data_IF_303865477367
#
_entry.id   IF_303865477367
#
_cell.length_a   1.000
_cell.length_b   1.000
_cell.length_c   1.000
_cell.angle_alpha   90.00
_cell.angle_beta   90.00
_cell.angle_gamma   90.00
#
_symmetry.space_group_name_H-M   'P 1'
#
loop_
_entity.id
_entity.type
_entity.pdbx_description
1 polymer ?
#
# COMPACT_ATOMS: atom_id res chain seq x y z
N UNK A 1 -10.05 -27.91 11.31
CA UNK A 1 -9.82 -27.82 9.73
C UNK A 1 -10.07 -28.74 8.72
N UNK A 2 -10.74 -28.54 8.34
CA UNK A 2 -11.74 -29.53 7.30
C UNK A 2 -10.52 -29.45 5.81
N UNK A 3 -9.72 -29.93 5.66
CA UNK A 3 -9.08 -30.32 4.81
C UNK A 3 -9.37 -30.23 3.35
N UNK A 4 -9.95 -28.90 2.14
CA UNK A 4 -10.46 -29.58 0.93
C UNK A 4 -9.88 -30.32 0.35
N UNK A 5 -10.73 -31.33 0.56
CA UNK A 5 -10.01 -33.09 -0.43
C UNK A 5 -9.58 -32.45 -1.96
N UNK A 6 -9.80 -31.36 -2.59
CA UNK A 6 -9.82 -31.39 -4.02
C UNK A 6 -8.77 -30.36 -4.35
N UNK A 7 -8.16 -29.64 -3.78
CA UNK A 7 -6.81 -28.45 -3.82
C UNK A 7 -5.75 -29.15 -4.39
N UNK A 8 -5.19 -29.41 -5.40
CA UNK A 8 -4.20 -29.31 -5.88
C UNK A 8 -3.33 -28.74 -5.55
N UNK A 9 -1.83 -29.04 -5.19
CA UNK A 9 -0.91 -29.04 -3.94
C UNK A 9 -0.93 -27.47 -4.69
N UNK A 10 -0.15 -26.96 -5.92
CA UNK A 10 -0.59 -25.49 -6.36
C UNK A 10 -1.35 -24.61 -5.77
N UNK A 11 -2.38 -24.80 -5.77
CA UNK A 11 -3.55 -23.72 -5.29
C UNK A 11 -3.33 -23.37 -3.80
N UNK A 12 -3.37 -24.78 -3.06
CA UNK A 12 -2.76 -24.80 -1.50
C UNK A 12 -1.80 -23.85 -1.45
N UNK A 13 -0.97 -23.94 -2.01
CA UNK A 13 0.56 -23.11 -1.90
C UNK A 13 0.25 -22.06 -2.53
N UNK A 14 -0.30 -21.57 -3.19
CA UNK A 14 -0.93 -20.51 -3.74
C UNK A 14 -1.63 -19.64 -2.68
N UNK A 15 -2.41 -20.21 -2.35
CA UNK A 15 -3.80 -19.98 -0.74
C UNK A 15 -2.61 -19.54 0.30
N UNK A 16 -2.05 -20.16 0.63
CA UNK A 16 -1.37 -20.17 1.78
C UNK A 16 -0.61 -19.46 2.01
N UNK A 17 0.26 -18.67 0.31
CA UNK A 17 1.51 -17.51 0.24
C UNK A 17 0.56 -16.18 0.53
N UNK A 18 -0.87 -16.25 -0.40
CA UNK A 18 -1.29 -14.86 -0.18
C UNK A 18 -2.13 -14.71 1.22
N UNK A 19 -2.46 -15.64 2.24
CA UNK A 19 -2.61 -15.40 3.28
C UNK A 19 -1.90 -14.72 4.28
N UNK A 20 -0.33 -15.74 4.03
CA UNK A 20 0.46 -15.66 5.05
C UNK A 20 1.47 -14.51 4.66
N UNK A 21 1.56 -14.27 3.77
CA UNK A 21 2.69 -13.08 3.02
C UNK A 21 2.33 -12.20 2.29
N UNK A 22 1.62 -12.56 1.67
CA UNK A 22 0.56 -10.65 0.54
C UNK A 22 -0.34 -10.33 1.70
N UNK A 23 -1.33 -10.99 2.69
CA UNK A 23 -2.00 -10.06 3.52
C UNK A 23 -1.25 -9.30 4.56
N UNK A 24 -0.26 -10.19 5.30
CA UNK A 24 0.24 -9.04 6.63
C UNK A 24 0.96 -8.24 5.75
N UNK A 25 1.62 -8.33 4.49
CA UNK A 25 2.46 -7.36 3.83
C UNK A 25 1.92 -6.17 3.42
N UNK A 26 0.66 -5.86 3.12
CA UNK A 26 -0.31 -5.44 2.65
C UNK A 26 -1.04 -4.44 3.90
N UNK A 27 -0.95 -5.33 5.57
CA UNK A 27 -1.30 -4.56 6.78
C UNK A 27 -0.39 -4.05 7.04
N UNK A 28 0.91 -4.35 6.80
CA UNK A 28 2.26 -3.23 7.33
C UNK A 28 2.31 -1.88 6.45
N UNK A 29 2.01 -2.63 5.26
CA UNK A 29 1.74 -1.03 4.43
C UNK A 29 0.98 -0.21 4.39
N UNK A 30 -0.59 -0.42 4.84
CA UNK A 30 -1.48 0.50 5.14
C UNK A 30 -1.40 1.13 6.58
N UNK A 31 -0.84 0.64 7.78
CA UNK A 31 -0.37 0.46 9.30
C UNK A 31 0.91 1.83 9.05
N UNK A 32 1.80 0.97 8.06
CA UNK A 32 2.95 2.44 7.71
C UNK A 32 2.70 3.66 6.87
N UNK A 33 1.72 3.21 5.79
CA UNK A 33 0.87 4.70 5.25
C UNK A 33 0.19 5.83 5.87
N UNK A 34 -0.41 5.17 7.32
CA UNK A 34 -1.33 5.78 8.05
C UNK A 34 -0.45 6.48 8.92
N UNK A 35 0.76 5.88 9.89
CA UNK A 35 1.85 6.45 10.38
C UNK A 35 2.30 7.86 9.52
N UNK A 36 3.09 8.07 8.71
CA UNK A 36 3.45 8.43 7.69
C UNK A 36 2.31 9.98 7.63
N UNK A 37 1.14 9.26 7.01
CA UNK A 37 0.38 10.38 6.73
C UNK A 37 -0.33 11.27 8.27
N UNK A 38 -0.03 10.40 9.22
CA UNK A 38 -0.18 11.19 10.73
C UNK A 38 1.30 12.28 11.57
N UNK A 39 2.22 11.31 10.72
CA UNK A 39 3.48 12.34 10.63
C UNK A 39 3.12 14.12 10.16
N UNK A 40 3.03 13.53 9.43
CA UNK A 40 2.95 14.77 8.16
C UNK A 40 1.90 15.65 8.73
N UNK A 41 0.58 15.54 9.06
CA UNK A 41 -0.36 16.30 9.94
C UNK A 41 0.32 16.85 10.85
N UNK A 42 0.66 16.28 12.01
CA UNK A 42 1.30 16.70 12.90
C UNK A 42 2.82 17.86 13.17
N UNK A 43 3.60 17.25 12.22
CA UNK A 43 4.58 18.55 11.36
C UNK A 43 3.90 19.34 11.03
N UNK A 44 2.65 19.84 10.22
CA UNK A 44 2.18 20.52 9.86
C UNK A 44 1.55 21.58 10.83
N UNK A 45 0.90 21.24 11.48
CA UNK A 45 0.13 21.61 12.70
C UNK A 45 1.40 22.28 13.50
N UNK A 46 2.80 21.84 14.14
CA UNK A 46 4.06 22.06 14.59
C UNK A 46 4.66 23.72 13.85
N UNK A 47 4.15 23.23 12.52
CA UNK A 47 4.95 24.38 11.83
C UNK A 47 4.19 26.08 12.04
N UNK A 48 2.37 25.21 11.92
CA UNK A 48 2.05 26.39 12.09
C UNK A 48 1.68 26.98 13.32
N UNK A 49 1.99 26.32 14.35
CA UNK A 49 1.58 26.49 15.48
C UNK A 49 3.24 27.66 16.19
N UNK A 50 4.20 27.22 15.57
CA UNK A 50 5.32 27.63 15.71
C UNK A 50 5.20 29.20 14.83
N UNK A 51 5.01 29.63 13.57
CA UNK A 51 4.87 30.64 12.63
C UNK A 51 3.77 31.51 14.16
N UNK A 52 2.90 30.96 14.21
CA UNK A 52 1.82 31.33 15.23
C UNK A 52 2.02 32.24 15.87
N UNK A 53 2.99 31.85 17.02
CA UNK A 53 3.42 32.47 18.04
C UNK A 53 5.07 33.00 17.86
N UNK A 54 5.66 32.64 16.75
CA UNK A 54 6.85 34.10 16.32
C UNK A 54 6.05 35.13 16.15
N UNK A 55 4.81 34.79 15.31
CA UNK A 55 4.32 35.87 14.76
C UNK A 55 3.38 36.94 15.85
N UNK A 56 3.14 36.38 16.97
CA UNK A 56 2.33 36.75 18.09
C UNK A 56 3.24 37.78 18.92
N UNK A 57 4.54 36.79 19.36
CA UNK A 57 5.94 37.55 19.94
C UNK A 57 5.88 38.88 19.57
N UNK A 58 6.30 38.99 17.71
CA UNK A 58 6.58 40.29 17.45
C UNK A 58 5.73 41.19 17.20
N UNK A 59 4.54 40.59 17.41
CA UNK A 59 3.69 41.89 17.48
C UNK A 59 3.55 42.28 19.25
N UNK A 60 3.74 41.27 19.86
CA UNK A 60 3.52 41.65 21.50
C UNK A 60 4.54 42.22 21.73
N UNK A 61 5.53 42.45 21.21
CA UNK A 61 6.72 43.62 21.10
C UNK A 61 6.62 44.96 20.49
N UNK A 62 6.41 45.01 19.57
CA UNK A 62 5.99 45.95 18.28
C UNK A 62 4.80 46.70 19.30
N UNK A 63 3.89 46.23 19.70
CA UNK A 63 2.83 46.52 20.67
C UNK A 63 3.00 46.93 21.69
N UNK A 64 4.13 46.69 22.37
CA UNK A 64 4.97 47.39 23.60
C UNK A 64 5.89 48.56 23.38
N UNK A 65 5.90 48.37 21.80
CA UNK A 65 7.00 49.79 21.61
C UNK A 65 6.34 50.84 21.70
N UNK A 66 4.94 50.59 20.49
CA UNK A 66 4.16 51.83 20.86
C UNK A 66 3.67 52.27 22.07
N UNK A 67 2.96 51.22 22.68
CA UNK A 67 2.62 51.67 24.29
C UNK A 67 4.02 52.20 24.90
N UNK A 68 5.05 51.91 24.76
CA UNK A 68 6.33 52.78 25.52
C UNK A 68 6.55 54.29 24.75
N UNK A 69 6.49 54.02 23.60
CA UNK A 69 6.68 55.63 23.11
C UNK A 69 5.22 56.77 24.08
N UNK A 70 4.37 56.37 23.48
CA UNK A 70 3.39 57.17 24.14
C UNK A 70 3.06 57.33 25.89
N UNK A 71 3.46 55.78 26.35
CA UNK A 71 3.77 56.35 28.01
C UNK A 71 5.22 57.35 28.70
N UNK A 72 5.97 57.78 27.34
CA UNK A 72 6.74 58.41 27.71
C UNK A 72 6.58 59.45 27.94
N UNK A 73 5.56 60.32 27.16
CA UNK A 73 4.96 61.56 27.06
C UNK A 73 4.11 61.45 29.29
N UNK A 74 3.93 60.67 29.68
CA UNK A 74 3.21 60.52 31.29
C UNK A 74 5.02 60.13 31.55
N UNK A 75 5.78 60.55 31.32
CA UNK A 75 7.52 60.30 32.58
C UNK A 75 7.92 61.52 32.58
N UNK A 76 8.07 61.77 33.68
CA UNK A 76 9.16 63.12 34.80
C UNK A 76 10.02 63.76 34.08
N UNK A 77 10.81 63.74 32.79
CA UNK A 77 11.59 64.70 32.12
C UNK A 77 10.95 64.97 30.54
N UNK A 78 9.47 64.04 30.39
CA UNK A 78 8.75 65.15 28.93
C UNK A 78 7.60 65.16 29.80
N UNK A 79 7.36 65.66 30.69
CA UNK A 79 6.19 66.51 31.05
C UNK A 79 6.21 68.36 30.39
N UNK A 80 7.64 68.28 30.42
CA UNK A 80 7.28 69.58 29.39
C UNK A 80 6.38 69.24 28.43
N UNK A 81 6.41 68.63 27.67
CA UNK A 81 5.19 68.68 27.04
C UNK A 81 3.70 68.32 27.12
N UNK A 82 3.51 68.46 28.26
CA UNK A 82 1.95 68.02 28.98
C UNK A 82 1.80 69.22 29.67
N UNK A 83 3.09 70.19 29.85
CA UNK A 83 3.38 71.37 30.47
C UNK A 83 3.09 72.56 28.99
N UNK A 84 3.77 72.51 28.46
CA UNK A 84 3.42 73.05 27.39
C UNK A 84 2.31 72.93 26.89
N UNK A 85 1.49 71.90 26.09
CA UNK A 85 -0.01 71.66 26.11
C UNK A 85 -0.37 72.07 26.82
N UNK A 86 -0.71 72.71 27.85
CA UNK A 86 -1.51 72.79 28.94
C UNK A 86 -1.41 74.81 28.98
N UNK A 87 -0.07 75.32 28.85
CA UNK A 87 0.05 76.39 28.15
C UNK A 87 -0.64 76.81 26.98
N UNK A 88 -0.78 75.64 25.87
CA UNK A 88 -1.30 75.75 24.42
C UNK A 88 -2.66 76.59 24.77
N UNK A 89 -3.40 75.33 25.63
CA UNK A 89 -4.60 75.04 26.24
C UNK A 89 -5.47 76.96 26.21
N UNK A 90 -4.58 77.46 27.44
CA UNK A 90 -4.85 78.56 28.18
C UNK A 90 -3.83 79.89 27.34
N UNK A 91 -3.48 79.41 26.35
CA UNK A 91 -2.61 80.97 25.50
C UNK A 91 -3.28 81.71 25.44
N UNK A 92 -3.12 83.18 24.63
CA UNK A 92 -3.63 83.89 23.30
C UNK A 92 -3.40 83.37 22.17
N UNK A 93 -4.20 83.66 21.01
CA UNK A 93 -3.81 83.60 19.65
C UNK A 93 -2.72 83.66 19.41
N UNK A 94 -2.09 84.44 19.84
CA UNK A 94 -0.47 84.81 19.22
C UNK A 94 0.36 84.09 19.97
N UNK A 95 0.64 83.96 21.17
CA UNK A 95 1.32 82.70 21.65
C UNK A 95 1.07 81.42 21.35
N UNK A 96 0.04 80.92 21.12
CA UNK A 96 -0.39 79.34 20.25
C UNK A 96 0.35 79.21 19.23
N UNK A 97 0.70 80.19 18.67
CA UNK A 97 1.63 79.88 17.43
C UNK A 97 2.83 79.62 17.53
N UNK A 98 3.28 80.14 18.89
CA UNK A 98 4.93 79.85 18.97
C UNK A 98 4.74 78.55 19.78
N UNK A 99 3.65 78.15 21.23
CA UNK A 99 3.76 76.94 21.41
C UNK A 99 3.59 75.71 20.40
N UNK A 100 2.79 76.04 19.29
CA UNK A 100 2.06 74.76 18.40
C UNK A 100 3.35 74.95 17.37
N UNK A 101 4.32 75.73 17.16
CA UNK A 101 5.85 75.54 16.53
C UNK A 101 6.48 74.60 17.07
N UNK A 102 7.40 75.57 18.28
CA UNK A 102 7.96 73.90 19.41
C UNK A 102 7.52 73.24 19.22
N UNK A 103 6.48 72.42 19.80
CA UNK A 103 5.82 71.48 19.60
C UNK A 103 5.83 70.42 18.10
N UNK A 104 5.24 71.05 17.89
CA UNK A 104 5.22 70.12 16.21
C UNK A 104 6.63 69.73 15.52
N UNK A 105 7.87 70.68 16.26
CA UNK A 105 9.42 70.35 15.75
C UNK A 105 9.56 68.81 16.33
N UNK A 106 8.88 68.56 16.96
CA UNK A 106 9.71 67.61 18.22
C UNK A 106 8.54 66.33 17.87
N UNK A 107 7.19 66.42 17.20
CA UNK A 107 6.40 65.21 16.89
C UNK A 107 6.99 65.05 15.18
N UNK A 108 7.12 66.16 14.32
CA UNK A 108 7.00 66.15 12.84
C UNK A 108 8.32 65.15 12.63
N UNK A 109 9.24 65.04 13.75
CA UNK A 109 10.73 64.17 13.47
C UNK A 109 10.55 63.08 13.51
N UNK A 110 9.67 62.56 14.41
CA UNK A 110 8.96 61.30 15.25
C UNK A 110 8.08 60.68 13.90
N UNK A 111 7.12 61.54 13.40
CA UNK A 111 6.25 60.73 12.71
C UNK A 111 7.06 60.80 11.20
N UNK A 112 7.94 61.29 11.26
CA UNK A 112 8.60 61.30 9.65
C UNK A 112 9.54 60.04 10.10
N UNK A 113 10.16 59.47 11.59
CA UNK A 113 10.85 58.22 11.51
C UNK A 113 10.03 56.91 11.28
N UNK A 114 9.02 57.55 11.41
CA UNK A 114 7.82 56.27 11.90
C UNK A 114 6.84 56.64 11.08
N UNK A 115 6.36 55.97 10.01
CA UNK A 115 5.21 56.88 8.43
C UNK A 115 4.26 55.86 8.76
N UNK A 116 4.28 54.65 10.09
CA UNK A 116 3.00 53.93 10.17
C UNK A 116 2.09 54.49 11.25
N UNK A 117 3.10 55.66 11.79
CA UNK A 117 1.81 56.40 12.90
C UNK A 117 1.45 57.45 11.89
N UNK A 118 0.33 57.78 11.91
CA UNK A 118 -0.72 58.58 11.27
C UNK A 118 -1.12 60.02 12.04
N UNK A 119 -0.80 59.62 13.62
CA UNK A 119 -1.49 60.92 14.08
C UNK A 119 -1.02 60.49 15.68
N UNK A 120 -0.38 61.73 16.52
CA UNK A 120 -0.69 61.44 17.62
C UNK A 120 -1.55 62.63 18.06
N UNK A 121 -2.09 62.46 19.25
CA UNK A 121 -3.44 63.40 19.64
C UNK A 121 -2.99 63.59 21.27
N UNK A 122 -3.70 64.54 21.49
CA UNK A 122 -3.56 65.13 22.98
C UNK A 122 -5.29 65.45 23.07
N UNK A 123 -6.17 64.94 24.08
CA UNK A 123 -7.07 65.58 24.39
C UNK A 123 -7.18 66.33 25.64
N UNK A 124 -7.89 67.34 25.26
CA UNK A 124 -7.55 68.73 26.63
C UNK A 124 -9.13 68.37 27.54
N UNK A 125 -9.36 68.96 28.54
CA UNK A 125 -10.23 68.55 29.47
C UNK A 125 -11.21 69.63 29.16
N UNK A 126 -11.22 70.84 28.05
CA UNK A 126 -12.38 71.56 27.94
C UNK A 126 -13.09 70.96 26.39
N UNK A 127 -12.53 69.94 26.48
CA UNK A 127 -13.18 68.92 24.60
C UNK A 127 -11.88 69.56 23.76
N UNK A 128 -10.97 70.29 23.77
CA UNK A 128 -10.27 70.58 22.60
C UNK A 128 -9.49 69.80 21.91
N UNK A 129 -8.91 69.18 21.18
CA UNK A 129 -7.74 68.45 20.64
C UNK A 129 -6.43 69.26 20.01
N UNK A 130 -5.25 68.58 20.20
CA UNK A 130 -4.26 69.10 20.08
C UNK A 130 -3.42 68.01 18.91
N UNK A 131 -3.29 68.34 18.00
CA UNK A 131 -3.05 67.00 16.88
C UNK A 131 -1.86 66.91 15.93
N UNK A 132 -0.68 66.22 15.89
CA UNK A 132 0.36 66.45 15.03
C UNK A 132 -0.48 64.66 14.27
N UNK A 133 -0.55 65.33 12.76
CA UNK A 133 -1.16 64.47 11.70
C UNK A 133 -0.68 64.43 10.45
N UNK A 134 0.27 62.89 9.74
CA UNK A 134 0.57 62.73 8.99
C UNK A 134 -0.87 62.60 7.72
N UNK A 135 -2.00 61.70 8.44
CA UNK A 135 -3.23 61.76 7.87
C UNK A 135 -3.79 62.38 8.74
N UNK A 136 -4.91 62.85 8.41
CA UNK A 136 -5.82 63.96 9.40
C UNK A 136 -6.60 63.17 9.40
N UNK A 137 -6.95 62.27 11.30
CA UNK A 137 -8.47 61.30 11.28
C UNK A 137 -9.21 62.45 11.93
N UNK A 138 -10.24 62.54 11.85
CA UNK A 138 -11.11 63.23 12.52
C UNK A 138 -12.03 62.26 12.55
N UNK A 139 -12.76 62.06 14.34
CA UNK A 139 -13.90 61.39 14.82
C UNK A 139 -15.49 62.02 13.71
N UNK A 140 -16.32 60.88 14.51
CA UNK A 140 -17.38 61.23 13.33
C UNK A 140 -17.99 61.94 14.92
N UNK A 141 -17.65 61.88 15.89
CA UNK A 141 -18.67 61.90 16.91
C UNK A 141 -17.47 62.75 18.37
N UNK A 142 -17.53 63.25 18.78
CA UNK A 142 -16.83 63.69 20.24
C UNK A 142 -15.79 63.05 20.62
N UNK A 143 -14.41 63.09 21.27
CA UNK A 143 -13.78 61.28 21.40
C UNK A 143 -14.32 61.21 22.75
N UNK A 144 -14.72 62.16 23.66
CA UNK A 144 -15.16 61.64 25.18
C UNK A 144 -16.35 60.57 25.22
N UNK A 145 -16.72 60.27 24.05
CA UNK A 145 -18.14 59.33 23.76
C UNK A 145 -17.63 58.27 23.06
N UNK A 146 -16.25 57.65 22.64
CA UNK A 146 -16.17 56.53 22.16
C UNK A 146 -15.48 56.01 23.38
N UNK A 147 -15.92 54.23 23.12
CA UNK A 147 -15.51 53.17 24.54
C UNK A 147 -13.97 53.55 24.80
N UNK A 148 -12.93 53.42 24.05
CA UNK A 148 -11.65 53.12 23.73
C UNK A 148 -11.30 54.85 24.96
N UNK A 149 -11.43 55.75 25.37
CA UNK A 149 -11.67 57.27 26.41
C UNK A 149 -11.74 56.87 27.40
N UNK A 150 -12.86 56.47 27.56
CA UNK A 150 -13.68 56.21 28.87
C UNK A 150 -12.52 55.02 29.16
N UNK A 151 -12.33 53.92 28.83
CA UNK A 151 -11.23 52.82 29.31
C UNK A 151 -10.36 53.52 29.41
N UNK A 152 -9.64 54.26 28.73
CA UNK A 152 -7.83 55.22 29.02
C UNK A 152 -8.43 56.10 30.62
N UNK A 153 -9.77 56.80 30.30
CA UNK A 153 -9.74 57.36 31.26
C UNK A 153 -10.06 56.73 32.72
N UNK A 154 -10.54 55.82 32.54
CA UNK A 154 -10.90 55.25 34.14
C UNK A 154 -9.84 54.16 34.36
N UNK A 155 -8.74 53.78 33.88
CA UNK A 155 -7.27 53.74 33.61
C UNK A 155 -6.82 53.95 33.59
N UNK A 156 -5.99 55.31 34.17
CA UNK A 156 -5.19 56.01 34.01
C UNK A 156 -3.61 55.30 34.19
N UNK A 157 -2.46 55.53 32.70
CA UNK A 157 -1.19 55.19 32.96
C UNK A 157 -0.77 53.80 32.63
N UNK A 158 -2.24 53.65 32.10
CA UNK A 158 -2.35 52.14 30.76
C UNK A 158 -2.80 52.63 29.88
N UNK A 159 -1.23 51.99 28.91
CA UNK A 159 -1.92 52.14 27.55
C UNK A 159 -2.76 50.94 26.99
N UNK A 160 -4.16 51.44 26.94
CA UNK A 160 -4.84 50.72 26.08
C UNK A 160 -5.07 50.62 24.67
N UNK A 161 -5.31 49.29 23.97
CA UNK A 161 -5.15 49.44 22.22
C UNK A 161 -6.44 49.04 21.55
N UNK A 162 -6.78 50.01 21.15
CA UNK A 162 -8.18 49.97 20.35
C UNK A 162 -8.49 49.93 18.86
N UNK A 163 -9.64 49.13 18.27
CA UNK A 163 -9.50 49.39 16.39
C UNK A 163 -10.54 50.25 16.81
N UNK A 164 -10.30 51.43 15.54
CA UNK A 164 -11.41 52.30 15.41
C UNK A 164 -11.96 52.00 13.98
N UNK A 165 -13.04 52.15 14.26
CA UNK A 165 -14.38 51.48 12.94
C UNK A 165 -14.22 52.74 11.74
N UNK A 166 -13.93 52.40 10.09
CA UNK A 166 -13.90 53.61 9.62
C UNK A 166 -14.99 54.03 9.55
N UNK A 167 -16.12 53.60 9.82
CA UNK A 167 -17.67 54.37 9.83
C UNK A 167 -17.31 55.35 11.31
N UNK A 168 -16.43 55.58 12.05
CA UNK A 168 -16.47 56.29 13.52
C UNK A 168 -15.28 57.63 13.18
N UNK A 169 -15.08 57.57 11.28
CA UNK A 169 -14.42 58.35 11.03
C UNK A 169 -14.91 59.42 10.36
N UNK A 170 -14.93 61.07 10.00
CA UNK A 170 -15.62 61.36 9.34
C UNK A 170 -14.85 61.53 7.75
N UNK A 171 -13.87 61.16 7.48
CA UNK A 171 -13.38 61.13 6.31
C UNK A 171 -12.72 59.78 6.62
N UNK A 172 -13.56 58.31 6.11
CA UNK A 172 -13.50 56.95 5.83
C UNK A 172 -12.36 56.89 4.95
N UNK A 173 -12.27 57.43 3.46
CA UNK A 173 -11.81 57.30 2.24
C UNK A 173 -10.21 57.26 2.40
N UNK A 174 -9.81 58.35 3.17
CA UNK A 174 -8.39 58.54 3.71
C UNK A 174 -7.65 56.82 4.21
N UNK A 175 -8.46 55.89 4.55
CA UNK A 175 -7.83 54.70 5.16
C UNK A 175 -8.85 53.64 4.64
N UNK A 176 -8.79 53.77 3.33
CA UNK A 176 -10.06 52.97 2.57
C UNK A 176 -9.59 51.59 2.63
N UNK A 177 -8.65 50.98 2.84
CA UNK A 177 -8.09 49.29 2.86
C UNK A 177 -7.73 49.25 4.26
N UNK A 178 -7.54 49.87 5.15
CA UNK A 178 -6.40 49.54 6.38
C UNK A 178 -7.79 49.45 7.98
N UNK A 179 -7.05 49.27 8.61
CA UNK A 179 -7.48 49.41 9.90
C UNK A 179 -6.51 50.18 10.96
N UNK A 180 -7.32 50.85 11.14
CA UNK A 180 -7.12 52.43 12.14
C UNK A 180 -6.70 51.71 14.03
N UNK A 181 -5.74 51.96 14.29
CA UNK A 181 -5.53 50.75 15.76
C UNK A 181 -4.97 52.34 16.28
N UNK A 182 -5.90 52.88 17.33
CA UNK A 182 -5.53 53.73 18.50
C UNK A 182 -4.87 52.91 19.70
N UNK A 183 -3.45 53.42 20.10
CA UNK A 183 -2.66 53.49 21.40
C UNK A 183 -3.58 54.76 22.21
N UNK A 184 -4.10 54.34 23.64
CA UNK A 184 -4.52 55.84 24.22
C UNK A 184 -3.79 55.46 25.59
N UNK A 185 -3.74 56.84 25.88
CA UNK A 185 -3.08 56.53 27.61
C UNK A 185 -3.68 57.66 27.77
N UNK A 186 -4.71 57.12 29.65
CA UNK A 186 -5.18 58.21 30.26
C UNK A 186 -4.04 59.12 31.25
N UNK A 187 -4.17 60.57 31.39
CA UNK A 187 -3.20 61.01 32.59
C UNK A 187 -4.02 60.83 33.62
N UNK A 188 -3.18 61.29 34.48
CA UNK A 188 -3.33 61.45 35.77
C UNK A 188 -3.09 62.96 36.18
N UNK A 189 -3.92 63.45 37.11
CA UNK A 189 -3.70 64.59 37.60
C UNK A 189 -2.64 64.77 38.22
N UNK A 190 -1.57 65.25 37.82
CA UNK A 190 -0.11 65.42 37.99
C UNK A 190 0.22 66.27 39.05
N UNK A 191 -0.62 67.21 39.59
CA UNK A 191 -0.69 68.17 40.46
C UNK A 191 -0.05 69.31 39.80
N UNK A 192 0.07 69.70 38.63
CA UNK A 192 0.78 70.53 38.02
C UNK A 192 -0.62 71.99 37.01
N UNK A 193 -1.94 71.28 37.25
CA UNK A 193 -3.07 71.91 36.90
C UNK A 193 -2.96 71.84 35.23
N UNK A 194 -2.69 69.98 34.93
CA UNK A 194 -2.27 69.65 33.19
C UNK A 194 -4.13 69.81 32.88
N UNK A 195 -4.51 70.01 31.67
CA UNK A 195 -5.72 70.42 30.96
C UNK A 195 -5.57 68.76 30.20
N UNK A 196 -5.03 68.30 29.96
CA UNK A 196 -4.50 67.29 29.34
C UNK A 196 -5.36 66.02 29.69
N UNK A 197 -6.41 65.31 29.31
CA UNK A 197 -6.84 64.16 29.90
C UNK A 197 -5.98 62.58 29.16
N UNK A 198 -6.12 63.19 27.85
CA UNK A 198 -5.51 60.97 27.11
C UNK A 198 -4.63 62.32 26.51
N UNK A 199 -3.92 60.71 25.54
CA UNK A 199 -3.09 61.06 24.89
C UNK A 199 -3.02 59.93 23.85
N UNK A 200 -3.76 60.06 22.65
CA UNK A 200 -3.96 58.56 21.49
C UNK A 200 -2.46 59.00 20.54
N UNK A 201 -2.57 57.69 19.70
CA UNK A 201 -1.45 57.48 19.39
C UNK A 201 -1.79 56.37 17.93
N UNK A 202 -2.23 57.26 16.43
CA UNK A 202 -3.14 56.49 15.64
C UNK A 202 -2.23 55.31 15.11
N UNK A 203 -2.41 54.36 14.81
CA UNK A 203 -1.08 53.39 14.34
C UNK A 203 -1.72 52.85 12.47
N UNK A 204 -1.22 53.15 11.35
CA UNK A 204 -1.79 51.45 10.22
C UNK A 204 -1.78 50.09 10.30
N UNK A 205 -2.90 49.67 10.55
CA UNK A 205 -2.59 48.35 10.48
C UNK A 205 -1.59 47.36 9.86
N UNK A 206 -1.86 47.93 8.64
CA UNK A 206 -0.93 47.46 7.64
C UNK A 206 0.81 48.56 7.62
N UNK A 207 1.25 49.00 8.47
CA UNK A 207 2.30 49.19 9.21
C UNK A 207 2.96 48.20 10.54
N UNK A 208 2.29 47.58 10.49
CA UNK A 208 2.93 45.85 11.17
C UNK A 208 3.82 45.20 10.73
N UNK A 209 4.34 45.14 11.13
CA UNK A 209 5.98 44.39 10.90
C UNK A 209 5.71 42.75 10.10
N UNK A 210 4.07 42.32 11.58
CA UNK A 210 3.45 40.96 10.65
C UNK A 210 3.09 40.86 9.16
N UNK A 211 2.38 42.24 8.75
CA UNK A 211 2.23 41.93 7.69
C UNK A 211 3.57 42.46 6.95
N UNK A 212 4.32 42.82 6.94
CA UNK A 212 5.31 43.46 5.74
C UNK A 212 6.61 41.61 5.92
N UNK A 213 6.45 41.16 6.89
CA UNK A 213 7.12 39.76 7.21
C UNK A 213 6.24 38.40 6.72
N UNK A 214 4.95 38.45 6.41
CA UNK A 214 4.18 37.29 6.14
C UNK A 214 4.57 36.80 4.66
N UNK A 215 5.21 37.38 4.26
CA UNK A 215 5.26 36.47 2.83
C UNK A 215 6.97 35.90 2.83
N UNK A 216 7.51 36.02 4.15
CA UNK A 216 9.32 35.69 3.93
C UNK A 216 8.81 34.68 5.30
N UNK A 217 8.05 34.02 5.92
CA UNK A 217 7.84 33.12 6.36
C UNK A 217 7.92 31.43 6.19
N UNK A 218 6.93 31.30 5.32
CA UNK A 218 7.20 29.81 4.27
C UNK A 218 5.87 30.90 3.15
N UNK A 219 6.00 30.22 1.74
CA UNK A 219 5.38 30.39 0.40
C UNK A 219 3.81 29.69 0.78
N UNK A 220 3.25 29.13 1.94
CA UNK A 220 2.16 28.38 1.66
C UNK A 220 1.20 28.62 3.43
N UNK A 221 2.26 29.59 4.19
CA UNK A 221 1.18 29.51 5.61
C UNK A 221 0.81 31.68 5.43
N UNK A 222 -0.48 31.69 5.89
CA UNK A 222 -1.10 33.12 5.78
C UNK A 222 -1.52 33.45 7.36
N UNK A 223 -1.21 34.41 7.31
CA UNK A 223 -1.10 35.28 9.37
C UNK A 223 -2.30 36.10 9.03
N UNK A 224 -3.07 36.08 10.13
CA UNK A 224 -4.29 36.66 10.08
C UNK A 224 -4.24 37.47 11.86
N UNK A 225 -4.50 38.30 12.41
CA UNK A 225 -4.54 39.35 13.18
C UNK A 225 -5.92 39.60 13.39
N UNK A 226 -6.55 39.28 14.52
CA UNK A 226 -7.85 39.12 15.04
C UNK A 226 -8.08 39.76 16.03
N UNK A 227 -9.21 40.74 16.72
CA UNK A 227 -9.91 40.86 17.71
C UNK A 227 -10.60 40.06 18.83
N UNK A 228 -10.45 40.31 19.86
CA UNK A 228 -11.41 39.66 20.57
C UNK A 228 -13.16 39.14 19.78
N UNK A 229 -13.20 40.11 19.28
CA UNK A 229 -14.72 39.10 18.75
C UNK A 229 -14.19 38.96 17.28
N UNK A 230 -13.03 38.27 17.09
CA UNK A 230 -13.01 37.73 15.88
C UNK A 230 -12.81 38.46 14.65
N UNK A 231 -12.71 39.70 14.58
CA UNK A 231 -13.34 40.45 13.71
C UNK A 231 -11.33 40.76 13.26
N UNK A 232 -10.74 40.64 11.52
CA UNK A 232 -9.41 40.86 10.93
C UNK A 232 -9.05 42.16 11.07
N UNK A 233 -8.29 42.32 11.61
CA UNK A 233 -7.56 43.84 11.89
C UNK A 233 -6.38 43.74 10.92
N UNK A 234 -6.10 42.84 10.61
CA UNK A 234 -4.88 42.64 9.35
C UNK A 234 -4.39 40.99 8.95
N UNK A 235 -3.74 41.20 7.71
CA UNK A 235 -3.69 40.09 7.20
C UNK A 235 -3.07 39.99 5.89
N UNK A 236 -2.60 38.67 4.93
CA UNK A 236 -2.22 38.76 3.36
C UNK A 236 -3.44 38.58 2.45
N UNK A 237 -4.52 38.30 2.77
CA UNK A 237 -5.54 37.96 1.50
C UNK A 237 -7.06 38.68 1.66
N UNK A 238 -7.27 38.79 0.80
CA UNK A 238 -8.81 39.19 0.70
C UNK A 238 -10.24 38.07 1.49
N UNK A 239 -9.38 36.95 1.59
CA UNK A 239 -9.93 35.09 1.37
C UNK A 239 -10.20 35.24 2.87
N UNK A 240 -10.39 35.82 4.04
CA UNK A 240 -10.67 36.13 5.44
C UNK A 240 -12.11 35.43 5.55
N UNK A 241 -12.93 36.39 4.85
CA UNK A 241 -14.63 36.29 5.09
C UNK A 241 -14.70 34.41 5.05
N UNK A 242 -14.46 34.26 4.26
CA UNK A 242 -14.22 33.01 3.65
C UNK A 242 -13.75 31.88 4.87
N UNK A 243 -12.18 32.14 5.67
CA UNK A 243 -11.40 31.51 6.08
C UNK A 243 -12.84 31.62 7.10
N UNK A 244 -12.58 32.75 8.27
CA UNK A 244 -13.68 32.93 9.38
C UNK A 244 -14.50 32.16 9.58
N UNK A 245 -15.46 31.62 8.79
CA UNK A 245 -16.77 31.31 8.16
C UNK A 245 -16.49 29.61 8.28
N UNK A 246 -15.32 29.27 7.78
CA UNK A 246 -14.26 27.95 7.73
C UNK A 246 -14.18 27.45 8.84
N UNK A 247 -12.98 28.13 9.66
CA UNK A 247 -12.72 27.94 11.12
C UNK A 247 -13.93 27.95 12.36
N UNK A 248 -15.00 28.46 11.83
CA UNK A 248 -15.86 28.15 13.20
C UNK A 248 -17.32 27.51 12.65
N UNK A 249 -16.82 26.71 11.51
CA UNK A 249 -17.43 25.43 11.12
C UNK A 249 -16.00 24.50 10.80
N UNK A 250 -15.24 24.65 10.91
CA UNK A 250 -14.35 23.19 11.37
C UNK A 250 -13.92 23.21 12.49
N UNK A 251 -14.58 23.82 13.70
CA UNK A 251 -14.87 22.90 15.26
C UNK A 251 -16.26 21.95 15.18
N UNK A 252 -16.54 21.24 13.66
CA UNK A 252 -17.76 21.03 13.59
C UNK A 252 -17.62 19.93 12.95
N UNK A 253 -17.21 20.06 11.66
CA UNK A 253 -16.59 19.11 10.92
C UNK A 253 -15.15 19.64 9.81
N UNK A 254 -14.50 18.70 10.02
CA UNK A 254 -13.54 17.90 8.88
C UNK A 254 -12.80 18.96 7.55
N UNK A 255 -11.78 19.00 7.86
CA UNK A 255 -9.83 18.93 7.17
C UNK A 255 -10.23 19.37 5.54
N UNK A 256 -10.70 20.77 5.57
CA UNK A 256 -9.52 21.36 4.77
C UNK A 256 -8.28 22.74 4.65
N UNK A 257 -8.59 22.83 6.08
CA UNK A 257 -7.54 24.01 6.62
C UNK A 257 -7.37 23.63 7.58
N UNK A 258 -5.59 23.62 7.97
CA UNK A 258 -4.88 23.39 8.88
C UNK A 258 -4.66 25.06 9.49
N UNK A 259 -4.95 25.12 10.60
CA UNK A 259 -4.63 26.66 11.51
C UNK A 259 -4.11 26.25 13.04
N UNK A 260 -3.63 27.38 13.54
CA UNK A 260 -3.01 27.49 14.35
C UNK A 260 -3.74 29.24 15.32
N UNK A 261 -4.20 29.07 16.33
CA UNK A 261 -4.25 30.60 17.33
C UNK A 261 -3.45 30.73 17.95
N UNK A 262 -2.72 31.90 18.07
CA UNK A 262 -2.01 32.14 19.44
C UNK A 262 -2.40 33.42 20.47
N UNK A 263 -2.64 33.77 21.09
CA UNK A 263 -3.07 34.70 21.93
C UNK A 263 -1.78 35.93 21.71
N UNK A 264 -2.15 37.07 21.53
CA UNK A 264 -1.45 38.33 22.35
C UNK A 264 -1.39 38.63 23.31
N UNK A 265 -0.24 38.62 24.36
CA UNK A 265 -0.23 38.60 25.82
C UNK A 265 -0.81 39.57 26.58
N UNK A 266 -0.51 41.12 25.58
CA UNK A 266 -1.28 42.11 26.32
C UNK A 266 -2.44 42.86 25.77
N UNK A 267 -3.38 42.08 24.65
CA UNK A 267 -4.24 42.38 24.59
C UNK A 267 -4.86 41.04 24.28
N UNK A 268 -6.71 40.80 24.20
CA UNK A 268 -6.99 40.07 24.06
C UNK A 268 -7.30 39.72 22.04
N UNK A 269 -6.34 39.79 21.65
CA UNK A 269 -6.27 39.70 20.04
C UNK A 269 -5.96 38.44 20.33
N UNK A 270 -5.90 37.85 18.69
CA UNK A 270 -4.99 36.41 18.41
C UNK A 270 -4.40 36.80 17.20
N UNK A 271 -3.70 36.17 17.00
CA UNK A 271 -2.61 36.03 15.34
C UNK A 271 -3.11 33.84 15.24
N UNK A 272 -3.83 34.09 14.30
CA UNK A 272 -3.78 33.07 13.50
C UNK A 272 -3.25 32.45 12.06
N UNK A 273 -2.66 31.49 12.43
CA UNK A 273 -2.08 30.98 11.19
C UNK A 273 -2.81 29.91 10.57
N UNK A 274 -2.39 30.14 9.21
CA UNK A 274 -3.61 29.08 8.19
C UNK A 274 -2.97 28.71 6.85
N UNK A 275 -2.98 27.38 6.70
CA UNK A 275 -1.94 26.63 5.71
C UNK A 275 -3.17 25.94 4.63
N UNK A 276 -3.47 26.05 3.87
CA UNK A 276 -3.84 25.22 2.89
C UNK A 276 -3.49 23.57 3.26
N UNK A 277 -4.39 23.04 3.14
CA UNK A 277 -4.35 21.16 4.01
C UNK A 277 -4.30 20.90 2.01
N UNK A 278 -4.29 21.28 1.60
CA UNK A 278 -4.59 20.44 -0.11
C UNK A 278 -2.80 20.80 -0.70
N UNK A 279 -1.89 21.70 0.03
CA UNK A 279 -0.59 21.66 -0.48
C UNK A 279 -0.18 21.18 0.46
N UNK A 280 0.54 19.60 0.12
CA UNK A 280 1.60 18.72 0.46
C UNK A 280 2.91 19.07 -0.07
N UNK A 281 3.64 19.70 0.71
CA UNK A 281 5.06 20.10 0.40
C UNK A 281 5.96 19.05 -0.60
N UNK A 282 5.82 19.57 -1.78
CA UNK A 282 6.54 18.74 -2.79
C UNK A 282 7.81 17.23 -2.29
N UNK A 283 8.44 17.84 -1.43
CA UNK A 283 9.38 16.84 -0.57
C UNK A 283 8.44 15.11 -0.12
N UNK A 284 7.32 15.94 0.65
CA UNK A 284 6.25 14.47 1.01
C UNK A 284 5.58 14.12 -0.31
N UNK A 285 5.22 14.65 -1.30
CA UNK A 285 5.11 14.32 -2.08
C UNK A 285 5.98 12.91 -3.25
N UNK A 286 7.40 13.35 -3.00
CA UNK A 286 8.38 12.41 -3.08
C UNK A 286 8.51 11.38 -2.38
N UNK A 287 8.43 11.91 -1.26
CA UNK A 287 8.60 10.42 -0.46
C UNK A 287 7.30 9.56 0.10
N UNK A 288 6.31 10.01 -0.88
CA UNK A 288 5.12 8.56 -0.78
C UNK A 288 5.33 8.23 -2.18
N UNK A 289 6.01 9.19 -3.53
CA UNK A 289 5.85 8.09 -4.61
C UNK A 289 7.28 7.22 -4.55
N UNK A 290 8.12 7.47 -3.66
CA UNK A 290 8.98 6.47 -3.12
C UNK A 290 9.21 5.71 -1.97
N UNK A 291 7.97 6.02 -1.47
CA UNK A 291 7.52 4.50 -0.71
C UNK A 291 6.41 3.72 -1.94
N UNK A 292 6.03 4.16 -2.41
CA UNK A 292 4.80 3.55 -3.69
C UNK A 292 5.76 2.55 -4.52
N UNK A 293 6.84 3.33 -4.97
CA UNK A 293 7.63 3.05 -5.58
C UNK A 293 8.07 1.35 -5.38
N UNK A 294 9.22 1.60 -4.31
CA UNK A 294 9.41 0.42 -3.41
C UNK A 294 8.90 -0.70 -3.25
N UNK A 295 7.38 -0.36 -2.58
CA UNK A 295 6.19 -1.31 -2.54
C UNK A 295 6.23 -2.24 -4.15
N UNK A 296 5.96 -1.27 -5.05
CA UNK A 296 6.08 -1.92 -6.41
C UNK A 296 6.64 -3.22 -6.69
N UNK A 297 7.91 -2.71 -6.54
CA UNK A 297 9.61 -3.44 -6.45
C UNK A 297 9.05 -4.58 -5.77
N UNK A 298 9.12 -4.53 -4.64
CA UNK A 298 8.62 -5.44 -3.68
C UNK A 298 8.09 -6.54 -4.03
N UNK A 299 6.29 -6.23 -4.33
CA UNK A 299 5.61 -7.15 -4.98
C UNK A 299 6.04 -7.72 -5.74
N UNK A 300 6.65 -6.93 -6.83
CA UNK A 300 7.26 -7.68 -8.20
C UNK A 300 8.08 -8.79 -7.60
N UNK A 301 9.07 -8.34 -7.09
CA UNK A 301 10.30 -8.88 -6.53
C UNK A 301 9.89 -10.88 -6.21
N UNK A 302 8.45 -10.52 -5.43
CA UNK A 302 8.37 -11.57 -4.32
C UNK A 302 6.93 -12.62 -5.54
N UNK A 303 6.80 -11.98 -6.37
CA UNK A 303 5.77 -12.40 -7.76
C UNK A 303 6.51 -13.20 -8.44
N UNK A 304 7.84 -12.58 -9.17
CA UNK A 304 8.55 -13.55 -9.51
C UNK A 304 9.39 -14.81 -8.69
N UNK A 305 9.51 -14.16 -7.27
CA UNK A 305 9.94 -15.45 -6.65
C UNK A 305 9.70 -16.93 -6.21
N UNK A 306 7.86 -16.34 -6.53
CA UNK A 306 6.71 -17.42 -5.37
C UNK A 306 7.09 -18.18 -7.57
N UNK A 307 6.69 -17.63 -8.34
CA UNK A 307 6.64 -18.02 -9.58
C UNK A 307 7.75 -19.32 -9.55
N UNK A 308 9.01 -18.75 -9.74
CA UNK A 308 10.25 -19.78 -9.50
C UNK A 308 10.11 -20.65 -8.74
N UNK A 309 9.73 -20.88 -7.49
CA UNK A 309 9.64 -21.79 -6.80
C UNK A 309 8.26 -22.24 -7.25
N UNK A 310 7.31 -22.27 -7.52
CA UNK A 310 6.20 -23.21 -8.08
C UNK A 310 7.02 -23.63 -9.44
N UNK A 311 7.20 -23.39 -10.41
CA UNK A 311 8.06 -23.86 -11.40
C UNK A 311 9.07 -24.83 -11.14
N UNK A 312 10.14 -24.56 -10.05
CA UNK A 312 11.35 -25.29 -10.04
C UNK A 312 11.09 -26.36 -9.28
N UNK A 313 10.07 -26.32 -7.94
CA UNK A 313 10.09 -27.14 -7.17
C UNK A 313 8.77 -27.71 -6.99
N UNK A 314 7.52 -26.62 -7.10
CA UNK A 314 6.22 -27.60 -6.78
C UNK A 314 5.93 -28.54 -7.78
N UNK A 315 5.67 -28.02 -9.11
CA UNK A 315 5.20 -28.30 -9.91
C UNK A 315 6.14 -29.59 -10.68
N UNK A 316 7.43 -29.89 -10.20
CA UNK A 316 8.31 -31.22 -10.85
C UNK A 316 7.24 -32.11 -9.67
N UNK A 317 7.73 -31.93 -8.55
CA UNK A 317 7.33 -32.95 -7.38
C UNK A 317 5.56 -33.65 -7.71
N UNK A 318 4.74 -32.17 -8.24
CA UNK A 318 3.40 -32.84 -8.71
C UNK A 318 3.18 -33.43 -9.69
N UNK A 319 3.83 -33.49 -11.07
CA UNK A 319 4.06 -34.22 -12.24
C UNK A 319 4.89 -35.89 -11.49
N UNK A 320 5.65 -35.89 -10.51
CA UNK A 320 6.41 -36.77 -10.01
C UNK A 320 5.10 -37.46 -9.32
N UNK A 321 4.49 -36.93 -8.37
CA UNK A 321 3.20 -37.78 -7.77
C UNK A 321 2.26 -38.59 -8.81
N UNK A 322 1.96 -37.66 -9.94
CA UNK A 322 0.84 -37.77 -10.50
C UNK A 322 1.35 -38.96 -11.42
N UNK A 323 2.54 -39.03 -12.08
CA UNK A 323 3.01 -40.37 -12.81
C UNK A 323 2.94 -40.97 -11.99
N UNK A 324 3.51 -41.35 -10.36
CA UNK A 324 3.66 -42.40 -9.37
C UNK A 324 2.15 -43.24 -9.47
N UNK A 325 1.27 -42.36 -9.56
CA UNK A 325 -0.44 -42.44 -8.77
C UNK A 325 -0.68 -43.40 -10.51
N UNK A 326 -0.44 -43.13 -11.86
CA UNK A 326 -0.64 -43.55 -12.95
C UNK A 326 -0.23 -44.50 -13.29
N UNK A 327 1.03 -45.32 -13.02
CA UNK A 327 2.06 -46.21 -13.71
C UNK A 327 1.61 -47.24 -12.39
N UNK A 328 1.48 -47.13 -10.67
CA UNK A 328 0.85 -47.94 -9.49
C UNK A 328 -0.12 -48.38 -10.50
N UNK A 329 -1.45 -47.93 -11.21
CA UNK A 329 -2.03 -49.21 -11.86
C UNK A 329 -1.63 -49.69 -13.17
N UNK A 330 -1.00 -48.92 -13.86
CA UNK A 330 -0.73 -49.35 -15.25
C UNK A 330 0.83 -49.22 -15.78
N UNK A 331 1.64 -49.66 -15.36
CA UNK A 331 3.08 -49.49 -15.42
C UNK A 331 3.43 -49.55 -17.21
N UNK A 332 3.30 -48.16 -17.21
CA UNK A 332 4.21 -47.96 -18.41
C UNK A 332 5.52 -47.48 -18.82
N UNK A 333 6.22 -47.94 -18.99
CA UNK A 333 8.19 -48.22 -18.75
C UNK A 333 8.38 -46.88 -19.86
N UNK A 334 8.29 -45.59 -19.27
CA UNK A 334 8.88 -44.08 -20.12
C UNK A 334 10.04 -43.83 -19.05
N UNK A 335 11.33 -44.18 -19.42
CA UNK A 335 12.70 -42.84 -19.10
C UNK A 335 12.34 -41.84 -18.84
N UNK A 336 12.15 -41.11 -17.60
CA UNK A 336 11.73 -39.62 -17.59
C UNK A 336 12.85 -38.75 -17.63
N UNK A 337 12.91 -37.77 -18.57
CA UNK A 337 14.33 -36.89 -18.83
C UNK A 337 14.07 -36.24 -17.21
N UNK A 338 15.34 -36.36 -16.76
CA UNK A 338 15.77 -35.90 -15.51
C UNK A 338 16.12 -34.71 -15.58
N UNK A 339 15.61 -33.31 -14.87
CA UNK A 339 15.66 -31.86 -14.73
C UNK A 339 15.42 -31.45 -13.79
N UNK A 340 16.01 -29.93 -13.27
CA UNK A 340 15.43 -29.22 -12.39
C UNK A 340 16.35 -29.37 -11.08
N UNK A 341 16.10 -28.61 -9.75
CA UNK A 341 17.29 -28.47 -8.63
C UNK A 341 17.70 -30.36 -8.31
N UNK A 342 19.42 -30.07 -7.67
CA UNK A 342 19.89 -31.31 -7.39
C UNK A 342 18.85 -32.11 -6.69
N UNK A 343 18.31 -31.74 -5.79
CA UNK A 343 17.54 -32.85 -5.20
C UNK A 343 15.94 -33.22 -6.17
N UNK A 344 15.44 -32.49 -6.53
CA UNK A 344 14.33 -33.03 -7.65
C UNK A 344 15.05 -33.66 -8.28
N UNK A 345 16.16 -33.68 -9.00
CA UNK A 345 17.23 -34.63 -9.93
C UNK A 345 17.05 -35.81 -9.51
N UNK A 346 17.90 -36.25 -8.46
CA UNK A 346 18.11 -37.32 -7.65
C UNK A 346 17.00 -37.86 -7.48
N UNK A 347 15.87 -37.48 -7.16
CA UNK A 347 14.57 -38.34 -6.59
C UNK A 347 14.23 -39.04 -8.36
N UNK A 348 13.74 -38.40 -9.23
CA UNK A 348 13.77 -38.29 -10.87
C UNK A 348 14.73 -40.30 -11.03
N UNK A 349 15.89 -39.58 -10.64
CA UNK A 349 16.57 -40.59 -11.38
C UNK A 349 16.93 -41.98 -10.35
N UNK A 350 16.55 -41.87 -8.70
CA UNK A 350 15.83 -43.05 -8.10
C UNK A 350 14.74 -43.04 -8.36
N UNK A 351 13.55 -42.75 -8.91
CA UNK A 351 12.54 -43.22 -9.37
C UNK A 351 12.76 -44.17 -10.66
N UNK A 352 13.72 -43.84 -11.59
CA UNK A 352 13.79 -44.13 -12.58
C UNK A 352 14.62 -45.89 -12.27
N UNK A 353 15.12 -45.62 -11.67
CA UNK A 353 16.35 -47.01 -11.08
C UNK A 353 15.27 -48.01 -10.63
N UNK A 354 14.27 -47.17 -9.77
CA UNK A 354 13.34 -48.52 -8.87
C UNK A 354 12.38 -48.88 -9.97
N UNK A 355 11.92 -48.17 -11.24
CA UNK A 355 10.90 -48.35 -12.00
C UNK A 355 11.65 -49.15 -12.97
N UNK A 356 13.56 -49.15 -13.37
CA UNK A 356 13.76 -50.91 -14.06
C UNK A 356 14.08 -51.44 -13.12
N UNK A 357 14.08 -51.65 -11.91
CA UNK A 357 14.19 -52.69 -11.00
C UNK A 357 13.13 -53.85 -11.07
N UNK A 358 11.53 -52.74 -11.21
CA UNK A 358 10.28 -53.35 -10.86
C UNK A 358 10.21 -54.35 -12.49
N UNK A 359 10.80 -54.05 -13.64
CA UNK A 359 10.62 -54.33 -14.80
C UNK A 359 11.47 -55.53 -14.82
N UNK A 360 12.49 -55.44 -14.68
CA UNK A 360 13.40 -56.43 -14.41
C UNK A 360 12.82 -57.75 -13.48
N UNK A 361 12.30 -57.54 -12.67
CA UNK A 361 11.55 -58.44 -11.72
C UNK A 361 10.31 -59.05 -12.50
N UNK A 362 9.42 -58.22 -12.87
CA UNK A 362 8.05 -58.61 -13.90
C UNK A 362 9.31 -59.72 -14.87
N UNK A 363 9.93 -59.11 -15.44
CA UNK A 363 10.51 -60.32 -16.67
C UNK A 363 10.82 -61.59 -16.18
N UNK A 364 11.84 -61.31 -14.88
CA UNK A 364 11.95 -62.76 -14.60
C UNK A 364 11.12 -63.55 -13.66
N UNK A 365 9.99 -63.02 -13.44
CA UNK A 365 8.63 -63.42 -12.62
C UNK A 365 8.13 -64.16 -14.12
N UNK A 366 8.39 -63.28 -15.17
CA UNK A 366 7.08 -63.94 -16.21
C UNK A 366 8.15 -64.82 -17.29
N UNK A 367 9.44 -65.07 -17.01
CA UNK A 367 10.34 -66.33 -17.65
C UNK A 367 9.95 -67.23 -16.64
N UNK A 368 10.40 -67.41 -15.22
CA UNK A 368 10.07 -68.29 -14.09
C UNK A 368 8.71 -69.10 -14.47
N UNK A 369 7.62 -68.28 -14.71
CA UNK A 369 5.90 -69.03 -14.59
C UNK A 369 6.38 -69.64 -16.17
N UNK A 370 6.62 -69.28 -17.18
CA UNK A 370 6.64 -70.02 -18.62
C UNK A 370 7.97 -71.45 -18.35
N UNK A 371 8.87 -71.19 -17.98
CA UNK A 371 9.71 -72.30 -17.12
C UNK A 371 9.21 -73.22 -16.69
N UNK A 372 7.90 -73.23 -15.32
CA UNK A 372 7.70 -73.86 -15.07
C UNK A 372 6.11 -74.54 -15.45
N UNK A 373 5.41 -73.85 -16.61
CA UNK A 373 4.73 -74.38 -17.21
C UNK A 373 5.28 -75.25 -18.56
N UNK A 374 6.16 -74.67 -18.62
CA UNK A 374 7.29 -75.87 -19.74
C UNK A 374 7.64 -77.23 -18.77
N UNK A 375 7.75 -76.75 -17.68
CA UNK A 375 7.77 -78.40 -16.62
C UNK A 375 7.12 -79.14 -16.43
N UNK A 376 5.93 -78.53 -16.25
CA UNK A 376 4.73 -79.12 -15.80
C UNK A 376 3.71 -79.78 -16.92
N UNK A 377 3.72 -79.28 -18.17
CA UNK A 377 3.68 -80.02 -19.02
C UNK A 377 4.55 -81.15 -19.38
N UNK A 378 5.92 -81.11 -19.44
CA UNK A 378 6.99 -81.99 -19.12
C UNK A 378 6.16 -83.34 -18.22
N UNK A 379 5.92 -82.91 -17.13
CA UNK A 379 5.50 -84.31 -16.21
C UNK A 379 4.46 -84.49 -16.86
N UNK A 380 3.43 -83.80 -17.56
CA UNK A 380 1.78 -84.49 -17.72
C UNK A 380 2.16 -85.31 -19.28
N UNK A 381 2.96 -84.81 -20.13
CA UNK A 381 3.87 -85.87 -21.34
C UNK A 381 4.25 -86.88 -20.83
N UNK A 382 5.00 -87.18 -19.78
CA UNK A 382 5.23 -88.31 -18.96
C UNK A 382 4.25 -88.54 -18.51
N UNK A 383 3.23 -88.57 -18.13
CA UNK A 383 2.52 -89.56 -17.18
C UNK A 383 1.75 -90.26 -18.27
N UNK A 384 1.51 -90.11 -19.93
CA UNK A 384 1.22 -91.02 -21.17
C UNK A 384 2.47 -92.15 -21.30
N UNK A 385 2.79 -93.34 -21.02
CA UNK A 385 4.07 -94.21 -21.27
C UNK A 385 3.81 -94.62 -22.12
N UNK A 386 4.64 -94.11 -23.31
CA UNK A 386 4.38 -94.08 -24.92
C UNK A 386 4.93 -96.08 -24.79
N UNK A 387 5.82 -95.76 -24.38
CA UNK A 387 6.74 -97.52 -24.49
C UNK A 387 5.34 -98.36 -24.17
N UNK A 388 4.54 -98.38 -22.75
CA UNK A 388 3.48 -99.06 -22.33
C UNK A 388 2.39 -99.15 -23.25
N UNK A 389 2.19 -97.83 -24.44
CA UNK A 389 0.91 -98.22 -25.48
C UNK A 389 1.23 -98.86 -26.59
N UNK A 390 2.43 -98.99 -26.83
CA UNK A 390 3.15 -99.00 -28.19
C UNK A 390 3.65 -100.34 -27.54
N UNK A 391 3.66 -101.07 -26.72
CA UNK A 391 3.88 -103.29 -26.05
C UNK A 391 2.79 -103.18 -26.49
N UNK A 392 1.52 -102.73 -25.68
CA UNK A 392 0.29 -103.12 -25.58
C UNK A 392 -0.06 -103.50 -26.70
N UNK A 393 -0.42 -102.71 -27.55
CA UNK A 393 -0.94 -102.35 -28.83
C UNK A 393 0.10 -103.50 -29.78
N UNK A 394 1.46 -103.98 -29.45
CA UNK A 394 1.66 -104.82 -30.24
C UNK A 394 1.68 -106.23 -30.00
N UNK A 395 1.44 -106.32 -28.91
CA UNK A 395 0.98 -107.62 -28.10
C UNK A 395 -0.62 -108.06 -28.60
N UNK A 396 -1.44 -106.96 -29.36
CA UNK A 396 -2.70 -106.88 -29.73
C UNK A 396 -2.73 -107.46 -31.34
N UNK A 397 -1.76 -106.26 -31.75
CA UNK A 397 -1.42 -107.21 -33.35
C UNK A 397 -1.00 -108.37 -33.50
N UNK A 398 0.11 -109.07 -32.53
CA UNK A 398 0.13 -110.38 -32.79
C UNK A 398 -0.99 -111.45 -32.12
N UNK A 399 -1.65 -110.62 -32.09
CA UNK A 399 -2.56 -112.17 -31.27
C UNK A 399 -3.62 -111.67 -32.09
N UNK A 400 -3.88 -111.18 -32.95
CA UNK A 400 -4.75 -110.60 -34.26
C UNK A 400 -4.18 -111.38 -35.63
N UNK A 401 -3.33 -111.47 -35.76
CA UNK A 401 -1.95 -112.29 -36.51
C UNK A 401 -2.77 -113.72 -36.86
N UNK A 402 -1.90 -114.53 -35.11
CA UNK A 402 -2.39 -115.37 -34.74
C UNK A 402 -3.95 -115.77 -34.81
N UNK A 403 -4.84 -115.39 -34.85
CA UNK A 403 -6.19 -115.48 -34.71
C UNK A 403 -6.72 -114.67 -36.46
N UNK A 404 -5.77 -114.82 -36.76
CA UNK A 404 -6.00 -114.72 -38.91
C UNK A 404 -7.18 -112.93 -39.08
N UNK A 405 -7.18 -112.29 -37.59
CA UNK A 405 -8.00 -111.41 -37.77
C UNK A 405 -7.51 -109.93 -38.49
N UNK A 406 -7.37 -110.25 -39.95
CA UNK A 406 -6.54 -108.67 -40.52
C UNK A 406 -7.05 -107.42 -40.49
N UNK A 407 -8.23 -107.36 -40.05
CA UNK A 407 -8.59 -106.06 -40.01
C UNK A 407 -8.14 -105.47 -38.88
N UNK A 408 -7.96 -106.40 -37.45
CA UNK A 408 -7.77 -105.90 -36.24
C UNK A 408 -6.23 -105.09 -36.23
N UNK A 409 -5.03 -106.54 -37.07
CA UNK A 409 -3.80 -106.28 -37.10
C UNK A 409 -3.37 -104.72 -37.69
N UNK A 410 -4.49 -104.81 -39.10
CA UNK A 410 -3.83 -103.37 -39.97
C UNK A 410 -4.27 -102.39 -38.55
N UNK A 411 -5.52 -102.13 -38.25
CA UNK A 411 -5.92 -100.95 -37.09
C UNK A 411 -4.68 -100.76 -35.84
N UNK A 412 -4.41 -102.28 -35.49
CA UNK A 412 -3.35 -101.74 -34.28
C UNK A 412 -2.10 -101.23 -34.82
N UNK A 413 -1.19 -101.41 -36.20
CA UNK A 413 -0.15 -101.28 -36.97
C UNK A 413 -0.36 -99.84 -37.21
N UNK A 414 -1.55 -99.72 -37.91
CA UNK A 414 -2.43 -98.12 -37.85
C UNK A 414 -1.49 -97.20 -36.73
N UNK A 415 -2.08 -97.52 -35.88
CA UNK A 415 -2.48 -96.63 -34.34
C UNK A 415 -0.90 -96.84 -33.73
N UNK A 416 -0.11 -97.97 -33.97
CA UNK A 416 1.25 -98.30 -33.33
C UNK A 416 2.01 -97.08 -34.12
N UNK A 417 2.21 -96.76 -35.79
CA UNK A 417 2.58 -96.09 -36.45
C UNK A 417 1.80 -94.57 -36.21
N UNK A 418 1.29 -94.19 -35.97
CA UNK A 418 0.60 -92.95 -35.49
C UNK A 418 1.37 -92.45 -33.61
N UNK A 419 1.23 -93.33 -32.67
CA UNK A 419 1.77 -93.08 -31.84
C UNK A 419 3.25 -92.74 -31.91
N UNK A 420 4.01 -93.37 -32.53
CA UNK A 420 5.12 -93.36 -32.67
C UNK A 420 5.60 -92.13 -33.28
N UNK A 421 5.28 -91.15 -34.49
CA UNK A 421 5.13 -90.37 -35.08
C UNK A 421 4.92 -89.30 -34.10
N UNK A 422 3.40 -89.29 -32.76
CA UNK A 422 3.51 -88.65 -31.87
C UNK A 422 4.50 -88.62 -31.17
N UNK A 423 5.06 -89.59 -30.28
CA UNK A 423 6.09 -89.51 -29.01
C UNK A 423 7.11 -89.85 -29.44
N UNK A 424 7.51 -90.29 -30.59
CA UNK A 424 9.19 -90.41 -30.73
C UNK A 424 9.97 -89.14 -31.19
N UNK A 425 9.23 -88.06 -31.89
CA UNK A 425 9.70 -87.15 -32.05
C UNK A 425 9.84 -85.76 -31.47
N UNK A 426 10.42 -85.71 -30.62
CA UNK A 426 10.57 -84.52 -29.89
C UNK A 426 11.50 -83.11 -30.47
N UNK A 427 11.04 -83.38 -31.55
CA UNK A 427 11.62 -81.85 -32.14
C UNK A 427 10.41 -81.47 -32.43
N UNK A 428 9.86 -79.61 -32.87
CA UNK A 428 9.18 -78.85 -33.52
C UNK A 428 8.38 -78.80 -34.29
N UNK A 429 9.33 -79.82 -35.71
CA UNK A 429 9.13 -79.91 -36.81
C UNK A 429 8.78 -81.59 -37.37
N UNK A 430 7.96 -81.87 -38.26
CA UNK A 430 8.30 -82.84 -38.68
C UNK A 430 8.29 -82.77 -40.39
N UNK A 431 9.29 -83.94 -40.98
CA UNK A 431 9.09 -84.47 -42.58
C UNK A 431 7.88 -84.24 -43.19
N UNK A 432 7.08 -83.37 -44.11
CA UNK A 432 6.00 -83.89 -44.73
C UNK A 432 5.84 -85.22 -44.74
N UNK A 433 6.84 -86.38 -45.57
CA UNK A 433 7.02 -87.56 -45.73
C UNK A 433 6.08 -88.42 -44.01
N UNK A 434 6.54 -87.95 -42.78
CA UNK A 434 6.22 -88.41 -41.83
C UNK A 434 5.03 -88.19 -41.33
N UNK A 435 4.30 -86.66 -41.47
CA UNK A 435 2.89 -86.50 -41.26
C UNK A 435 1.94 -86.93 -42.51
N UNK A 436 2.46 -87.23 -43.60
CA UNK A 436 1.78 -88.21 -44.69
C UNK A 436 1.50 -89.61 -44.08
N UNK A 437 2.69 -90.45 -43.28
CA UNK A 437 2.53 -91.33 -43.04
C UNK A 437 1.59 -91.62 -41.99
N UNK A 438 1.47 -90.85 -40.77
CA UNK A 438 0.53 -90.56 -39.72
C UNK A 438 -0.98 -90.18 -40.85
N UNK A 439 -1.32 -89.11 -41.80
CA UNK A 439 -2.31 -89.11 -42.17
C UNK A 439 -2.96 -90.65 -43.19
N UNK A 440 -1.54 -91.13 -43.73
CA UNK A 440 -2.04 -92.95 -44.20
C UNK A 440 -2.27 -93.87 -42.89
N UNK A 441 -2.04 -93.74 -42.18
CA UNK A 441 -1.93 -94.08 -40.87
C UNK A 441 -3.59 -94.08 -40.11
N UNK A 442 -3.91 -92.87 -39.97
CA UNK A 442 -5.07 -92.74 -39.99
C UNK A 442 -6.23 -93.17 -40.55
N UNK A 443 -6.31 -93.06 -42.17
CA UNK A 443 -7.16 -93.25 -42.73
C UNK A 443 -7.14 -94.50 -43.13
N UNK A 444 -5.85 -95.56 -42.90
CA UNK A 444 -6.33 -96.87 -42.85
C UNK A 444 -6.86 -97.40 -41.63
N UNK A 445 -6.50 -97.15 -40.81
CA UNK A 445 -7.53 -97.20 -39.11
C UNK A 445 -9.31 -96.66 -39.44
N UNK A 446 -9.46 -96.00 -40.57
CA UNK A 446 -11.29 -95.17 -40.75
C UNK A 446 -11.37 -96.46 -41.76
N UNK A 447 -10.97 -96.41 -42.74
CA UNK A 447 -11.46 -97.60 -44.12
C UNK A 447 -11.87 -98.70 -43.52
N UNK A 448 -11.16 -99.41 -42.65
CA UNK A 448 -11.43 -100.90 -41.74
C UNK A 448 -12.72 -100.56 -41.00
N UNK A 449 -12.62 -99.21 -39.99
CA UNK A 449 -13.92 -98.59 -39.34
C UNK A 449 -15.31 -98.64 -40.50
N UNK A 450 -15.17 -97.79 -41.37
CA UNK A 450 -16.36 -97.56 -42.26
C UNK A 450 -16.57 -98.68 -43.51
N UNK A 451 -15.58 -100.28 -43.70
CA UNK A 451 -15.82 -101.25 -44.58
C UNK A 451 -15.36 -100.57 -45.80
N UNK A 452 -14.50 -99.66 -45.60
CA UNK A 452 -13.94 -99.21 -47.41
C UNK A 452 -14.86 -98.38 -48.13
N UNK A 453 -16.22 -98.13 -47.49
CA UNK A 453 -17.10 -96.91 -48.05
C UNK A 453 -16.61 -95.74 -48.48
N UNK A 454 -15.11 -95.46 -48.16
CA UNK A 454 -14.71 -93.84 -48.72
C UNK A 454 -13.69 -94.24 -49.59
N UNK A 455 -13.12 -93.44 -50.63
CA UNK A 455 -11.79 -93.27 -51.10
C UNK A 455 -10.97 -92.32 -50.90
N UNK A 456 -9.81 -92.14 -51.06
CA UNK A 456 -8.94 -90.85 -50.40
C UNK A 456 -8.16 -90.72 -51.43
N UNK A 457 -7.56 -89.63 -52.04
CA UNK A 457 -7.16 -88.99 -53.20
C UNK A 457 -6.08 -88.68 -52.13
N UNK A 458 -4.78 -88.46 -52.88
CA UNK A 458 -3.42 -87.23 -52.62
C UNK A 458 -2.76 -86.44 -54.08
N UNK A 459 -3.08 -85.28 -53.52
CA UNK A 459 -2.48 -84.56 -54.43
C UNK A 459 -1.36 -83.85 -53.91
N UNK A 460 -0.24 -84.28 -54.36
CA UNK A 460 0.73 -83.98 -53.63
C UNK A 460 1.87 -83.42 -54.47
N UNK A 461 2.53 -82.39 -54.30
CA UNK A 461 3.60 -81.29 -55.52
C UNK A 461 5.12 -82.32 -55.08
N UNK A 462 5.52 -83.34 -55.60
CA UNK A 462 7.07 -83.93 -55.42
C UNK A 462 8.33 -83.40 -55.03
N UNK A 463 7.90 -81.66 -55.09
CA UNK A 463 8.86 -80.38 -54.49
C UNK A 463 8.71 -80.61 -52.86
N UNK A 464 7.40 -81.11 -52.37
CA UNK A 464 7.23 -81.32 -50.83
C UNK A 464 7.74 -82.27 -50.13
N UNK A 465 8.38 -83.54 -50.66
CA UNK A 465 7.95 -84.99 -50.35
C UNK A 465 10.46 -84.70 -50.21
#
# INVERSE_FOLDING_TARGET
MKADKNLTIQRYYRKMYVKLVFLPLILIFFAGMYLVLKQIDHEQRDKLSIAGKNAADILDREMSDYARELAHFSRANERVILRELTFYSKASNSDKYKHYRELSDQFHMRLVIQPQIVSVDFLMEDGSRFAFENISIQPAKEWNTYQWYKTAESEPDIVHVSVIDKRELNRPQIIARENLLFFTLGFKDLGIGTTVKAGTMGVLSDGLELIKTSGEWTDNIELYLTDDHGRVLAGSSLTYEKIAREISMSEYRGNKLHYAVQPIKRTKWKVIAVSDADVVDGNYQIILLLIAGSICILFTVLYLFINRLLKNIINPITELSDIMKREAENPQLKKREVYGLYEIRMIKEKYNQMMETIQNLIRDNIEKEKEKHEEEMKVLELQINPHFLSNSLSSIRFMAMIARLEGIQKMTESLINILDVSFRNKGSFHTVEKELLSIQSYINIMLIRYANNFGVEYDIDDTCL
#
